data_IF_898553558393
#
_entry.id   IF_898553558393
#
_cell.length_a   1.000
_cell.length_b   1.000
_cell.length_c   1.000
_cell.angle_alpha   90.00
_cell.angle_beta   90.00
_cell.angle_gamma   90.00
#
_symmetry.space_group_name_H-M   'P 1'
#
loop_
_entity.id
_entity.type
_entity.pdbx_description
1 polymer ?
#
# COMPACT_ATOMS: atom_id res chain seq x y z
N UNK A 1 -14.41 -7.53 1.87
CA UNK A 1 -15.17 -6.51 2.68
C UNK A 1 -15.04 -5.39 2.30
N UNK A 2 -13.60 -5.34 3.51
CA UNK A 2 -12.86 -4.33 2.83
C UNK A 2 -11.90 -3.94 1.95
N UNK A 3 -12.31 -4.31 0.76
CA UNK A 3 -12.25 -4.57 -0.39
C UNK A 3 -13.24 -3.89 -1.30
N UNK A 4 -14.18 -3.35 -0.50
CA UNK A 4 -15.49 -2.49 -1.30
C UNK A 4 -15.36 -0.56 -0.55
N UNK A 5 -14.30 -0.18 -0.05
CA UNK A 5 -14.03 0.79 0.51
C UNK A 5 -13.02 1.22 -0.26
N UNK A 6 -11.79 0.06 -0.59
CA UNK A 6 -10.69 0.62 -1.27
C UNK A 6 -11.15 0.84 -2.89
N UNK A 7 -13.07 0.15 -2.86
CA UNK A 7 -13.38 -0.07 -4.78
C UNK A 7 -13.25 0.82 -5.57
N UNK A 8 -13.70 2.50 -4.83
CA UNK A 8 -13.65 3.42 -5.40
C UNK A 8 -12.07 4.07 -5.66
N UNK A 9 -11.67 3.81 -4.77
CA UNK A 9 -10.06 3.46 -4.83
C UNK A 9 -9.55 2.89 -5.99
N UNK A 10 -9.88 1.33 -6.49
CA UNK A 10 -9.44 0.72 -7.09
C UNK A 10 -10.31 1.08 -8.78
N UNK A 11 -11.28 1.56 -8.95
CA UNK A 11 -12.31 2.11 -10.35
C UNK A 11 -11.88 3.06 -10.69
N UNK A 12 -10.74 3.70 -10.38
CA UNK A 12 -9.52 4.96 -10.37
C UNK A 12 -8.49 4.24 -10.55
N UNK A 13 -7.44 3.67 -9.43
CA UNK A 13 -6.33 3.48 -9.40
C UNK A 13 -6.13 1.72 -9.99
N UNK A 14 -6.86 1.09 -10.86
CA UNK A 14 -6.73 0.23 -11.85
C UNK A 14 -7.30 0.82 -12.86
N UNK A 15 -7.29 1.97 -13.64
CA UNK A 15 -7.06 2.19 -14.79
C UNK A 15 -5.99 3.52 -14.99
N UNK A 16 -4.87 2.09 -15.67
CA UNK A 16 -3.50 2.36 -15.56
C UNK A 16 -3.05 2.89 -13.95
N UNK A 17 -2.24 2.18 -13.80
CA UNK A 17 -0.61 1.88 -14.09
C UNK A 17 -0.29 0.67 -13.60
N UNK A 18 -0.27 -0.36 -14.59
CA UNK A 18 1.06 -2.01 -14.72
C UNK A 18 2.13 -1.53 -14.65
N UNK A 19 3.01 -2.25 -14.58
CA UNK A 19 4.65 -2.00 -13.93
C UNK A 19 5.32 -2.53 -14.97
N UNK A 20 6.27 -2.67 -15.37
CA UNK A 20 7.42 -3.11 -16.59
C UNK A 20 8.49 -2.10 -16.62
N UNK A 21 9.63 -2.87 -16.41
CA UNK A 21 11.08 -2.73 -17.21
C UNK A 21 10.97 -1.94 -18.79
N UNK A 22 12.41 -1.87 -19.08
CA UNK A 22 13.48 -0.65 -19.32
C UNK A 22 14.19 -0.22 -20.62
N UNK A 23 14.76 1.01 -20.91
CA UNK A 23 16.17 1.12 -19.86
C UNK A 23 16.06 2.46 -20.94
N UNK A 24 17.07 4.01 -20.04
CA UNK A 24 18.32 4.17 -21.05
C UNK A 24 18.18 6.12 -20.89
N UNK A 25 19.11 6.66 -21.16
CA UNK A 25 20.12 8.01 -20.41
C UNK A 25 19.65 9.22 -20.75
N UNK A 26 19.58 10.13 -19.93
CA UNK A 26 20.67 11.61 -20.53
C UNK A 26 19.71 13.07 -20.22
N UNK A 27 20.26 13.92 -19.57
CA UNK A 27 19.59 15.20 -19.65
C UNK A 27 19.30 16.39 -20.63
N UNK A 28 18.57 17.11 -20.98
CA UNK A 28 19.00 17.91 -21.93
C UNK A 28 17.99 19.40 -20.92
N UNK A 29 19.05 20.15 -20.83
CA UNK A 29 18.74 21.47 -20.75
C UNK A 29 18.36 22.51 -21.53
N UNK A 30 17.19 23.39 -21.45
CA UNK A 30 16.90 24.09 -21.73
C UNK A 30 16.04 25.61 -21.13
N UNK A 31 16.04 26.82 -21.97
CA UNK A 31 16.69 28.10 -21.00
C UNK A 31 16.18 28.39 -20.14
N UNK A 32 16.78 29.71 -19.32
CA UNK A 32 16.92 30.71 -18.52
C UNK A 32 15.58 32.06 -19.39
N UNK A 33 15.16 32.75 -19.02
CA UNK A 33 14.63 34.38 -19.23
C UNK A 33 14.15 35.09 -17.87
N UNK A 34 14.95 36.01 -17.52
CA UNK A 34 14.88 36.54 -16.56
C UNK A 34 14.04 37.53 -16.82
N UNK A 35 12.79 37.77 -15.68
CA UNK A 35 12.80 39.13 -15.20
C UNK A 35 11.75 39.45 -13.62
N UNK A 36 11.32 39.81 -12.73
CA UNK A 36 12.33 40.21 -11.92
C UNK A 36 11.46 40.36 -10.36
N UNK A 37 12.27 41.06 -9.30
CA UNK A 37 12.30 40.44 -8.30
C UNK A 37 10.92 40.37 -7.82
N UNK A 38 10.56 39.22 -6.88
CA UNK A 38 9.62 38.76 -6.34
C UNK A 38 10.72 38.16 -4.77
N UNK A 39 9.28 38.63 -3.77
CA UNK A 39 9.84 38.43 -2.38
C UNK A 39 10.75 37.08 -2.11
N UNK A 40 11.64 36.48 -1.48
CA UNK A 40 12.56 35.56 -0.66
C UNK A 40 11.40 34.78 -0.13
N UNK A 41 11.47 33.51 -1.40
CA UNK A 41 10.24 32.18 -0.72
C UNK A 41 10.96 31.90 0.47
N UNK A 42 9.97 31.55 1.52
CA UNK A 42 10.62 30.64 2.67
C UNK A 42 11.07 29.31 2.12
N UNK A 43 12.07 29.11 2.05
CA UNK A 43 12.81 27.99 1.21
C UNK A 43 11.87 26.68 1.86
N UNK A 44 11.20 26.06 1.32
CA UNK A 44 10.29 25.20 1.44
C UNK A 44 11.44 23.93 1.68
N UNK A 45 11.69 23.34 3.02
CA UNK A 45 12.49 22.10 3.45
C UNK A 45 12.24 20.93 3.08
N UNK A 46 12.95 19.98 2.07
CA UNK A 46 13.27 19.06 1.79
C UNK A 46 12.42 18.12 3.00
N UNK A 47 11.61 16.84 2.72
CA UNK A 47 11.49 15.35 3.54
C UNK A 47 12.65 15.34 4.54
N UNK A 48 14.14 15.36 3.96
CA UNK A 48 15.38 14.94 4.65
C UNK A 48 15.46 16.05 6.06
N UNK A 49 15.58 17.29 5.27
CA UNK A 49 15.48 18.57 6.16
C UNK A 49 14.27 18.68 7.60
N UNK A 50 13.22 18.51 7.31
CA UNK A 50 11.73 18.12 8.04
C UNK A 50 12.32 17.00 8.80
N UNK A 51 12.67 15.87 8.61
CA UNK A 51 13.04 14.57 9.23
C UNK A 51 13.78 14.61 10.58
N UNK A 52 14.95 15.62 9.69
CA UNK A 52 16.09 15.73 10.33
C UNK A 52 15.92 17.00 11.60
N UNK A 53 15.07 17.47 11.61
CA UNK A 53 14.60 18.52 12.44
C UNK A 53 13.36 18.26 13.82
N UNK A 54 12.70 17.36 13.04
CA UNK A 54 11.89 16.43 13.98
C UNK A 54 12.65 15.44 14.85
N UNK A 55 13.75 14.73 14.15
CA UNK A 55 14.50 13.83 15.07
C UNK A 55 15.22 14.88 16.31
N UNK A 56 15.66 15.74 15.54
CA UNK A 56 16.10 16.97 16.99
C UNK A 56 15.66 17.70 17.88
N UNK A 57 14.33 17.43 17.89
CA UNK A 57 13.18 17.73 18.93
C UNK A 57 13.52 17.35 20.61
N UNK A 58 13.35 18.56 21.13
CA UNK A 58 13.54 17.69 23.08
C UNK A 58 12.34 16.76 23.04
N UNK A 59 12.57 16.50 23.86
CA UNK A 59 11.63 15.39 24.38
C UNK A 59 10.40 16.15 24.97
N UNK A 60 8.74 15.72 25.50
CA UNK A 60 8.17 16.46 26.19
C UNK A 60 8.10 15.99 27.67
N UNK A 61 8.00 17.33 28.17
CA UNK A 61 7.31 17.55 29.60
C UNK A 61 6.49 16.80 30.00
N UNK A 62 5.63 16.38 29.35
CA UNK A 62 3.74 15.60 29.92
C UNK A 62 4.32 13.86 29.75
N UNK A 63 3.60 13.45 31.06
CA UNK A 63 3.89 12.29 31.68
C UNK A 63 3.49 11.01 30.19
N UNK A 64 3.86 10.36 30.13
CA UNK A 64 3.05 8.62 28.83
C UNK A 64 1.72 8.89 29.25
N UNK A 65 1.15 8.71 30.34
CA UNK A 65 0.16 8.74 30.47
C UNK A 65 -0.78 10.29 30.06
N UNK A 66 -0.30 11.29 30.00
CA UNK A 66 -1.01 12.74 29.34
C UNK A 66 -0.99 12.46 28.24
N UNK A 67 0.40 11.98 27.41
CA UNK A 67 0.78 12.13 26.13
C UNK A 67 -0.26 10.89 25.68
N UNK A 68 -1.02 9.83 26.61
CA UNK A 68 -1.83 9.28 25.67
C UNK A 68 -2.91 9.54 25.66
N UNK A 69 -3.69 10.65 27.05
CA UNK A 69 -4.98 11.09 26.70
C UNK A 69 -4.93 12.01 25.15
N UNK A 70 -3.62 13.12 25.09
CA UNK A 70 -3.87 13.82 24.07
C UNK A 70 -3.74 13.09 22.88
N UNK A 71 -3.21 11.68 22.34
CA UNK A 71 -3.45 11.26 21.59
C UNK A 71 -4.68 10.46 20.90
N UNK A 72 -5.25 10.28 22.12
CA UNK A 72 -6.88 9.97 21.99
C UNK A 72 -7.86 10.66 21.71
N UNK A 73 -7.55 12.17 22.58
CA UNK A 73 -8.55 13.40 22.30
C UNK A 73 -8.45 13.73 20.54
N UNK A 74 -7.27 13.83 20.11
CA UNK A 74 -7.34 14.42 18.39
C UNK A 74 -7.55 12.96 17.75
N UNK A 75 -7.12 11.52 17.82
CA UNK A 75 -7.85 10.51 16.98
C UNK A 75 -9.22 10.44 17.24
N UNK A 76 -10.33 11.17 18.31
CA UNK A 76 -11.03 11.59 18.22
C UNK A 76 -11.52 12.16 17.55
N UNK A 77 -11.23 12.92 18.01
CA UNK A 77 -11.80 14.88 16.85
C UNK A 77 -11.14 14.70 15.32
N UNK A 78 -10.14 13.88 14.89
CA UNK A 78 -10.02 13.24 14.02
C UNK A 78 -11.10 12.50 13.05
N UNK A 79 -11.97 11.82 13.71
CA UNK A 79 -13.09 10.78 13.33
C UNK A 79 -13.93 11.73 13.61
N UNK A 80 -14.23 12.57 14.22
CA UNK A 80 -15.38 13.58 14.69
C UNK A 80 -15.36 14.20 12.62
N UNK A 81 -14.16 14.66 12.87
CA UNK A 81 -14.23 15.13 11.05
C UNK A 81 -14.60 13.94 10.17
N UNK A 82 -13.82 12.78 9.94
CA UNK A 82 -13.97 11.63 9.05
C UNK A 82 -15.47 11.50 8.83
N UNK A 83 -16.32 11.25 9.96
CA UNK A 83 -17.78 11.14 10.27
C UNK A 83 -18.75 11.89 9.91
N UNK A 84 -18.17 12.65 9.09
CA UNK A 84 -19.66 13.82 8.29
C UNK A 84 -19.48 13.45 6.72
N UNK A 85 -18.24 12.35 6.45
CA UNK A 85 -18.06 11.94 4.82
C UNK A 85 -19.13 10.97 5.00
N UNK A 86 -19.79 10.62 5.69
CA UNK A 86 -20.87 9.28 6.00
C UNK A 86 -22.12 10.11 5.11
N UNK A 87 -22.52 11.19 5.38
CA UNK A 87 -23.50 11.69 5.00
C UNK A 87 -23.15 12.81 3.50
N UNK A 88 -22.36 12.24 2.48
CA UNK A 88 -22.02 12.94 1.29
C UNK A 88 -22.73 12.14 0.71
N UNK A 89 -23.63 12.72 -0.20
CA UNK A 89 -24.21 12.83 -1.66
C UNK A 89 -23.28 12.15 -2.54
N UNK A 90 -22.38 13.03 -2.77
CA UNK A 90 -21.50 12.76 -3.52
C UNK A 90 -20.94 11.44 -3.68
N UNK A 91 -20.26 10.90 -2.41
CA UNK A 91 -19.75 9.27 -1.99
C UNK A 91 -20.88 8.38 -2.27
N UNK A 92 -21.94 8.48 -1.64
CA UNK A 92 -23.35 7.85 -1.96
C UNK A 92 -23.26 7.37 -3.64
N UNK A 93 -23.71 8.52 -4.33
CA UNK A 93 -23.62 8.52 -5.86
C UNK A 93 -22.76 7.92 -6.77
N UNK A 94 -21.24 7.75 -6.19
CA UNK A 94 -20.44 6.69 -6.79
C UNK A 94 -20.18 5.38 -6.36
N UNK A 95 -20.88 5.54 -5.18
CA UNK A 95 -20.81 3.70 -4.96
C UNK A 95 -22.24 3.09 -5.49
N UNK A 96 -23.30 3.97 -5.20
CA UNK A 96 -24.35 3.27 -6.21
C UNK A 96 -23.95 3.49 -8.10
N UNK A 97 -23.17 3.96 -8.60
CA UNK A 97 -22.61 3.99 -9.84
C UNK A 97 -21.40 2.65 -9.85
N UNK A 98 -20.97 2.36 -9.08
CA UNK A 98 -20.03 0.90 -8.98
C UNK A 98 -21.38 0.07 -8.57
N UNK A 99 -22.16 0.17 -7.92
CA UNK A 99 -23.26 -1.10 -7.96
C UNK A 99 -23.92 -1.28 -9.44
N UNK A 100 -24.31 -0.08 -9.95
CA UNK A 100 -24.90 -0.15 -11.57
C UNK A 100 -24.42 -0.76 -12.56
N UNK A 101 -22.58 -0.53 -12.30
CA UNK A 101 -22.02 -1.38 -13.57
C UNK A 101 -21.39 -2.39 -13.09
N UNK A 102 -21.66 -3.29 -12.05
CA UNK A 102 -21.75 -4.24 -11.32
C UNK A 102 -22.82 -5.24 -11.72
N UNK A 103 -24.38 -4.39 -11.52
CA UNK A 103 -25.25 -5.37 -12.24
C UNK A 103 -25.42 -5.45 -13.72
N UNK A 104 -24.56 -3.85 -14.36
CA UNK A 104 -24.69 -4.19 -16.00
C UNK A 104 -23.24 -3.54 -16.05
N UNK A 105 -22.24 -4.05 -16.31
CA UNK A 105 -21.19 -4.24 -17.03
C UNK A 105 -21.33 -3.40 -18.19
N UNK A 106 -20.63 -2.02 -18.32
CA UNK A 106 -20.41 -1.61 -19.71
C UNK A 106 -19.00 -1.70 -20.05
N UNK A 107 -19.02 -2.32 -21.52
CA UNK A 107 -17.76 -2.33 -22.69
C UNK A 107 -17.70 -0.85 -23.45
N UNK A 108 -16.42 -0.24 -22.53
CA UNK A 108 -16.18 0.95 -22.94
C UNK A 108 -15.42 1.05 -24.46
N UNK A 109 -14.72 0.19 -24.89
CA UNK A 109 -13.95 -0.18 -26.30
C UNK A 109 -15.11 -0.16 -26.95
N UNK A 110 -16.45 -1.04 -27.19
CA UNK A 110 -17.45 -0.79 -27.89
C UNK A 110 -17.32 -2.03 -28.86
N UNK A 111 -16.77 -3.60 -28.57
CA UNK A 111 -16.92 -4.23 -29.49
C UNK A 111 -14.92 -4.37 -30.29
N UNK A 112 -14.19 -3.33 -29.55
CA UNK A 112 -12.95 -3.40 -30.02
C UNK A 112 -11.93 -3.87 -29.65
N UNK A 113 -12.44 -4.84 -28.51
CA UNK A 113 -11.60 -5.75 -27.55
C UNK A 113 -12.06 -6.85 -27.83
N UNK A 114 -11.35 -8.00 -27.94
CA UNK A 114 -11.49 -9.45 -27.88
C UNK A 114 -12.57 -9.55 -29.47
N UNK A 115 -11.75 -9.10 -30.13
CA UNK A 115 -12.41 -8.82 -31.53
C UNK A 115 -11.85 -9.30 -32.80
N UNK A 116 -10.63 -10.18 -32.11
CA UNK A 116 -9.42 -10.71 -33.55
C UNK A 116 -8.89 -9.81 -34.36
N UNK A 117 -9.00 -8.83 -34.12
CA UNK A 117 -8.23 -8.07 -35.00
C UNK A 117 -7.28 -6.89 -33.75
N UNK A 118 -6.06 -6.37 -34.63
CA UNK A 118 -5.09 -5.28 -33.82
C UNK A 118 -5.73 -4.24 -34.37
N UNK A 119 -6.39 -3.50 -32.91
CA UNK A 119 -6.78 -1.80 -33.31
C UNK A 119 -5.60 -1.07 -32.02
N UNK A 120 -5.42 -0.15 -32.69
CA UNK A 120 -5.14 1.14 -32.20
C UNK A 120 -5.96 1.66 -31.68
N UNK A 121 -6.57 1.97 -29.81
CA UNK A 121 -7.62 2.67 -29.61
C UNK A 121 -6.94 4.09 -28.60
N UNK A 122 -7.42 5.35 -29.20
CA UNK A 122 -7.29 6.50 -28.71
C UNK A 122 -8.29 6.77 -27.41
N UNK A 123 -7.58 7.60 -26.40
CA UNK A 123 -8.57 7.94 -24.93
C UNK A 123 -9.92 8.32 -25.67
N UNK A 124 -9.82 8.75 -26.96
CA UNK A 124 -11.34 9.21 -27.10
C UNK A 124 -12.50 8.50 -27.58
N UNK A 125 -11.96 7.28 -27.69
CA UNK A 125 -12.19 6.00 -28.33
C UNK A 125 -13.14 5.36 -27.41
N UNK A 126 -13.17 5.64 -26.05
CA UNK A 126 -13.99 5.30 -25.02
C UNK A 126 -14.93 6.32 -24.17
N UNK A 127 -15.44 7.39 -25.74
CA UNK A 127 -16.41 8.21 -24.84
C UNK A 127 -17.92 7.93 -25.72
N UNK A 128 -18.81 7.99 -24.82
CA UNK A 128 -19.55 8.06 -24.90
C UNK A 128 -20.74 8.30 -23.91
N UNK A 129 -22.39 8.29 -23.80
CA UNK A 129 -23.06 8.97 -22.77
C UNK A 129 -23.90 7.73 -22.79
N UNK A 130 -23.80 6.62 -21.22
CA UNK A 130 -24.84 5.80 -21.21
C UNK A 130 -25.14 5.98 -20.15
N UNK A 131 -26.55 6.00 -20.17
CA UNK A 131 -27.64 6.31 -19.20
C UNK A 131 -28.65 4.98 -18.85
N UNK A 132 -28.78 5.08 -17.14
CA UNK A 132 -29.19 3.71 -16.70
C UNK A 132 -31.22 3.85 -17.45
N UNK A 133 -30.84 2.20 -17.90
CA UNK A 133 -32.52 1.97 -18.20
C UNK A 133 -32.61 1.52 -16.72
N UNK A 134 -33.34 1.41 -15.77
CA UNK A 134 -33.80 0.70 -14.44
C UNK A 134 -35.07 -0.16 -14.76
N UNK A 135 -35.82 -0.27 -15.96
CA UNK A 135 -37.17 -1.06 -15.69
C UNK A 135 -35.85 -2.26 -16.91
N UNK A 136 -35.19 -1.75 -17.68
CA UNK A 136 -34.14 -3.36 -18.11
C UNK A 136 -32.95 -3.86 -17.32
N UNK A 137 -32.64 -2.63 -16.40
CA UNK A 137 -31.36 -2.76 -16.06
C UNK A 137 -30.02 -2.97 -16.45
N UNK A 138 -29.87 -2.25 -17.62
CA UNK A 138 -28.99 -2.33 -18.43
C UNK A 138 -28.43 -0.54 -18.82
N UNK A 139 -27.59 -0.52 -19.13
CA UNK A 139 -27.13 1.39 -19.65
C UNK A 139 -27.48 1.63 -20.97
N UNK A 140 -28.16 2.03 -21.66
CA UNK A 140 -28.09 2.38 -22.78
C UNK A 140 -26.92 3.51 -23.00
N UNK A 141 -26.32 2.67 -24.07
CA UNK A 141 -25.16 3.51 -25.26
C UNK A 141 -25.47 4.65 -26.10
N UNK A 142 -25.23 5.80 -26.50
CA UNK A 142 -25.45 6.58 -27.10
C UNK A 142 -23.88 7.35 -27.05
N UNK A 143 -23.47 7.33 -28.54
CA UNK A 143 -22.32 8.56 -29.05
C UNK A 143 -22.07 9.82 -28.25
N UNK A 144 -21.16 9.66 -27.93
CA UNK A 144 -19.99 10.99 -27.63
C UNK A 144 -18.72 10.81 -27.63
N UNK A 145 -18.04 12.23 -28.78
CA UNK A 145 -16.64 12.25 -29.14
C UNK A 145 -16.32 13.23 -28.18
N UNK A 146 -16.62 13.49 -27.18
CA UNK A 146 -15.82 14.89 -25.86
C UNK A 146 -16.26 14.71 -24.89
N UNK A 147 -16.94 13.27 -24.39
CA UNK A 147 -17.13 13.17 -23.09
C UNK A 147 -17.10 11.54 -22.97
N UNK A 148 -16.80 10.84 -22.04
CA UNK A 148 -17.34 9.77 -21.32
C UNK A 148 -18.24 10.13 -20.05
N UNK A 149 -19.02 9.32 -20.44
CA UNK A 149 -20.60 9.91 -19.66
C UNK A 149 -21.13 8.84 -18.88
N UNK A 150 -21.99 9.10 -17.70
CA UNK A 150 -22.95 7.80 -16.83
C UNK A 150 -23.53 9.00 -16.45
N UNK A 151 -25.03 8.36 -16.74
CA UNK A 151 -26.80 9.35 -16.49
C UNK A 151 -27.41 8.49 -15.49
N UNK A 152 -27.26 8.38 -14.16
CA UNK A 152 -27.85 7.36 -13.03
C UNK A 152 -28.21 7.81 -11.64
N UNK A 153 -28.73 6.81 -11.39
CA UNK A 153 -30.00 7.43 -10.07
C UNK A 153 -28.53 7.94 -8.82
N UNK A 154 -29.08 9.00 -8.42
CA UNK A 154 -27.52 9.48 -7.18
C UNK A 154 -27.53 8.33 -6.09
N UNK A 155 -28.88 6.91 -6.11
CA UNK A 155 -29.49 6.76 -4.89
C UNK A 155 -29.84 5.56 -5.05
N UNK A 156 -29.31 3.91 -4.67
CA UNK A 156 -30.60 3.00 -4.94
C UNK A 156 -31.95 3.08 -4.85
N UNK A 157 -32.25 4.05 -3.85
CA UNK A 157 -33.64 4.25 -3.39
C UNK A 157 -34.53 4.93 -4.80
N UNK A 158 -33.57 5.60 -5.27
CA UNK A 158 -34.39 6.31 -6.27
C UNK A 158 -34.60 5.71 -7.49
N UNK A 159 -35.60 6.48 -8.58
CA UNK A 159 -36.44 5.64 -9.58
C UNK A 159 -36.21 6.47 -11.08
N UNK A 160 -35.35 7.78 -10.41
CA UNK A 160 -34.74 9.12 -11.68
C UNK A 160 -33.55 9.01 -11.63
N UNK A 161 -32.71 9.13 -12.93
CA UNK A 161 -31.73 9.38 -12.76
C UNK A 161 -30.91 10.77 -12.68
N UNK A 162 -30.68 10.98 -11.30
CA UNK A 162 -30.56 12.79 -10.64
C UNK A 162 -29.11 12.89 -11.16
N UNK A 163 -28.11 12.03 -11.15
CA UNK A 163 -26.33 12.06 -10.90
C UNK A 163 -26.22 11.82 -12.13
N UNK A 164 -25.20 12.80 -12.71
CA UNK A 164 -24.40 12.77 -14.00
C UNK A 164 -22.63 12.49 -13.49
N UNK A 165 -22.05 11.56 -13.61
CA UNK A 165 -20.83 11.38 -14.14
C UNK A 165 -20.17 11.56 -15.69
N UNK A 166 -19.27 13.20 -15.78
CA UNK A 166 -18.60 13.38 -17.04
C UNK A 166 -17.16 13.12 -16.46
N UNK A 167 -16.53 12.88 -17.57
CA UNK A 167 -15.14 12.74 -17.82
C UNK A 167 -14.44 12.89 -19.20
N UNK A 168 -13.45 13.52 -19.44
CA UNK A 168 -12.72 14.38 -20.38
C UNK A 168 -11.24 13.65 -20.15
N UNK A 169 -10.48 13.09 -20.91
CA UNK A 169 -8.75 12.73 -21.29
C UNK A 169 -8.41 13.16 -22.20
N UNK A 170 -6.78 13.25 -21.56
CA UNK A 170 -6.00 14.24 -22.92
C UNK A 170 -5.09 12.93 -23.17
N UNK A 171 -4.77 12.66 -24.21
CA UNK A 171 -3.93 11.36 -25.09
C UNK A 171 -2.53 11.91 -24.49
N UNK A 172 -2.05 10.75 -23.73
CA UNK A 172 -0.20 11.16 -24.14
C UNK A 172 0.13 10.09 -25.51
N UNK A 173 1.56 10.03 -25.70
CA UNK A 173 1.96 9.80 -26.54
C UNK A 173 2.57 8.31 -26.97
N UNK A 174 2.44 8.18 -25.27
CA UNK A 174 2.58 6.48 -24.58
C UNK A 174 1.54 5.49 -24.93
N UNK A 175 1.78 4.18 -25.51
CA UNK A 175 0.97 3.60 -25.90
C UNK A 175 1.25 2.20 -25.33
N UNK A 176 0.26 1.53 -25.05
CA UNK A 176 0.40 0.08 -24.02
C UNK A 176 0.02 -1.26 -24.70
N UNK A 177 0.80 -2.13 -25.10
CA UNK A 177 0.30 -3.77 -25.56
C UNK A 177 -1.10 -3.87 -24.54
N UNK A 178 -2.24 -4.80 -24.79
CA UNK A 178 -2.79 -5.82 -24.15
C UNK A 178 -3.19 -6.70 -24.78
N UNK A 179 -3.67 -7.96 -24.47
CA UNK A 179 -4.22 -9.05 -25.45
C UNK A 179 -5.47 -8.75 -26.01
N UNK A 180 -5.81 -8.57 -26.89
CA UNK A 180 -7.04 -8.92 -27.49
C UNK A 180 -7.58 -10.06 -27.38
N UNK A 181 -6.56 -11.01 -28.02
CA UNK A 181 -7.23 -12.64 -28.42
C UNK A 181 -6.09 -13.79 -27.98
N UNK A 182 -6.08 -14.37 -26.95
CA UNK A 182 -4.94 -15.20 -26.72
C UNK A 182 -4.73 -16.34 -28.11
N UNK A 183 -3.50 -16.81 -28.22
CA UNK A 183 -3.34 -17.86 -29.12
C UNK A 183 -3.98 -19.30 -28.69
N UNK A 184 -4.32 -20.51 -29.61
CA UNK A 184 -4.69 -21.08 -29.52
C UNK A 184 -4.12 -22.15 -30.17
N UNK A 185 -4.26 -23.77 -30.35
CA UNK A 185 -3.72 -24.85 -30.93
C UNK A 185 -4.76 -25.28 -31.59
N UNK A 186 -5.17 -25.79 -33.12
CA UNK A 186 -6.52 -26.50 -33.29
C UNK A 186 -6.14 -27.07 -34.43
N UNK A 187 -6.45 -28.34 -34.04
CA UNK A 187 -5.93 -29.69 -34.67
C UNK A 187 -6.99 -29.52 -36.32
N UNK A 188 -5.50 -29.74 -36.98
CA UNK A 188 -6.30 -30.06 -38.61
C UNK A 188 -6.33 -31.25 -39.15
N UNK A 189 -7.65 -31.98 -39.29
CA UNK A 189 -7.68 -33.59 -39.40
C UNK A 189 -7.18 -33.83 -40.87
N UNK A 190 -6.98 -32.66 -41.88
CA UNK A 190 -6.56 -32.86 -43.04
C UNK A 190 -4.65 -32.75 -43.28
N UNK A 191 -4.26 -31.95 -42.71
CA UNK A 191 -3.04 -32.22 -42.50
C UNK A 191 -2.02 -33.22 -41.76
N UNK A 192 -3.10 -33.44 -40.32
CA UNK A 192 -2.96 -33.98 -39.51
C UNK A 192 -1.87 -33.32 -38.28
N UNK A 193 -1.65 -31.73 -38.17
CA UNK A 193 -0.56 -31.02 -37.53
C UNK A 193 -1.73 -30.27 -36.76
N UNK A 194 -1.21 -30.06 -35.55
CA UNK A 194 -1.72 -28.71 -34.82
C UNK A 194 -1.31 -27.77 -35.41
N UNK A 195 -2.25 -26.21 -36.07
CA UNK A 195 -2.03 -24.88 -36.46
C UNK A 195 -2.41 -24.03 -35.11
N UNK A 196 -0.94 -23.78 -35.15
CA UNK A 196 -1.18 -22.28 -33.83
C UNK A 196 -1.49 -21.17 -34.48
N UNK A 197 -2.71 -20.40 -33.96
CA UNK A 197 -2.94 -19.41 -34.17
C UNK A 197 -2.02 -18.40 -32.56
N UNK A 198 -1.28 -17.13 -33.90
CA UNK A 198 -0.80 -16.09 -32.58
C UNK A 198 -1.81 -15.34 -31.71
N UNK A 199 -1.34 -15.10 -30.32
CA UNK A 199 -1.92 -14.25 -29.70
C UNK A 199 -1.76 -12.72 -30.31
N UNK A 200 -2.96 -12.11 -30.50
CA UNK A 200 -3.27 -10.81 -31.25
C UNK A 200 -3.29 -9.72 -29.98
N UNK A 201 -2.86 -8.47 -30.57
CA UNK A 201 -2.48 -7.57 -29.31
C UNK A 201 -3.38 -6.22 -29.92
N UNK A 202 -3.71 -5.41 -29.03
CA UNK A 202 -4.31 -4.16 -29.23
C UNK A 202 -3.76 -2.98 -28.41
N UNK A 203 -3.57 -2.26 -29.11
CA UNK A 203 -3.01 -1.02 -28.46
C UNK A 203 -3.46 0.01 -28.08
N UNK A 204 -3.07 0.79 -26.57
CA UNK A 204 -4.00 1.68 -26.36
C UNK A 204 -3.22 3.08 -25.69
N UNK A 205 -3.64 4.13 -26.10
CA UNK A 205 -3.19 5.02 -25.70
C UNK A 205 -3.45 5.95 -24.27
N UNK A 206 -2.34 5.92 -23.26
CA UNK A 206 -2.65 6.18 -21.92
C UNK A 206 -3.37 7.37 -22.04
N UNK A 207 -4.01 8.03 -21.06
CA UNK A 207 -4.04 9.38 -20.80
C UNK A 207 -3.56 10.13 -20.08
N UNK A 208 -2.57 11.28 -20.29
CA UNK A 208 -1.50 12.01 -19.73
C UNK A 208 -2.21 13.01 -19.10
N UNK A 209 -3.35 13.55 -18.89
CA UNK A 209 -4.72 14.02 -17.72
C UNK A 209 -5.90 13.38 -18.16
N UNK A 210 -6.76 13.13 -16.87
CA UNK A 210 -8.22 13.21 -17.07
C UNK A 210 -9.03 14.10 -15.75
N UNK A 211 -9.97 14.58 -16.32
CA UNK A 211 -10.83 15.89 -15.53
C UNK A 211 -12.58 15.13 -15.43
N UNK A 212 -12.94 14.57 -14.41
CA UNK A 212 -14.44 14.32 -13.91
C UNK A 212 -14.79 15.17 -13.14
N UNK A 213 -16.43 15.00 -13.53
CA UNK A 213 -17.14 16.11 -12.56
C UNK A 213 -18.45 15.22 -12.20
N UNK A 214 -18.71 14.99 -10.92
CA UNK A 214 -19.76 14.41 -10.58
C UNK A 214 -20.81 15.43 -10.06
N UNK A 215 -22.32 15.39 -10.89
CA UNK A 215 -23.53 16.65 -10.56
C UNK A 215 -24.69 15.68 -9.95
N UNK A 216 -25.29 15.99 -8.94
CA UNK A 216 -26.38 15.58 -8.59
C UNK A 216 -27.42 16.71 -8.57
N UNK A 217 -28.69 16.58 -8.96
CA UNK A 217 -29.86 17.18 -9.31
C UNK A 217 -29.01 18.55 -9.85
N UNK A 218 -28.40 18.13 -11.15
CA UNK A 218 -27.39 19.38 -11.51
C UNK A 218 -26.37 20.18 -10.35
N UNK A 219 -26.40 19.64 -9.55
CA UNK A 219 -25.01 21.36 -8.73
C UNK A 219 -24.13 20.20 -8.85
N UNK A 220 -23.14 20.82 -8.96
CA UNK A 220 -21.76 20.34 -8.66
C UNK A 220 -21.66 19.26 -7.35
N UNK A 221 -21.07 18.23 -7.21
CA UNK A 221 -20.79 17.49 -6.12
C UNK A 221 -19.70 16.93 -6.02
N UNK A 222 -18.95 16.46 -7.04
CA UNK A 222 -17.04 16.46 -6.67
C UNK A 222 -17.13 16.67 -8.09
N UNK A 223 -15.30 16.84 -8.03
CA UNK A 223 -14.46 17.17 -9.10
C UNK A 223 -13.39 16.32 -8.92
N UNK A 224 -12.74 15.53 -9.80
CA UNK A 224 -11.44 14.34 -9.77
C UNK A 224 -10.67 15.07 -11.27
N UNK A 225 -9.51 15.31 -10.65
CA UNK A 225 -8.38 15.66 -11.64
C UNK A 225 -7.17 15.01 -11.55
N UNK A 226 -6.77 14.07 -12.82
CA UNK A 226 -5.49 13.26 -12.41
C UNK A 226 -4.92 13.66 -13.46
N UNK A 227 -3.77 13.43 -13.27
CA UNK A 227 -2.16 13.66 -14.85
C UNK A 227 -1.65 12.68 -14.10
N UNK A 228 -0.64 12.06 -15.08
CA UNK A 228 0.28 11.50 -14.92
C UNK A 228 1.51 12.00 -16.85
N UNK A 229 2.64 11.42 -16.62
CA UNK A 229 3.86 11.27 -17.27
C UNK A 229 4.07 10.13 -17.29
N UNK A 230 4.55 9.82 -18.21
CA UNK A 230 4.76 8.30 -18.63
C UNK A 230 6.56 8.34 -19.42
N UNK A 231 6.99 7.19 -19.21
CA UNK A 231 8.42 6.86 -20.08
C UNK A 231 8.08 5.90 -21.15
N UNK A 232 8.12 6.52 -22.64
CA UNK A 232 8.14 5.56 -23.58
C UNK A 232 8.45 3.87 -23.60
N UNK A 233 6.99 3.32 -23.69
CA UNK A 233 6.89 1.79 -24.29
C UNK A 233 6.69 1.30 -22.62
N UNK A 234 6.77 2.07 -21.46
CA UNK A 234 6.52 1.48 -20.20
C UNK A 234 5.06 2.21 -19.79
N UNK A 235 4.12 1.07 -18.80
CA UNK A 235 2.20 1.42 -18.11
C UNK A 235 2.85 2.25 -17.66
N UNK A 236 3.93 1.93 -16.55
CA UNK A 236 4.16 2.77 -15.31
C UNK A 236 4.63 4.08 -15.72
N UNK A 237 3.69 4.95 -14.47
CA UNK A 237 3.59 6.33 -14.44
C UNK A 237 5.01 6.79 -13.88
N UNK A 238 5.99 7.60 -14.56
CA UNK A 238 7.50 8.40 -13.77
C UNK A 238 6.65 9.11 -12.85
N UNK A 239 5.87 10.70 -12.77
CA UNK A 239 4.92 10.76 -12.07
C UNK A 239 3.29 10.89 -12.20
N UNK A 240 2.84 10.50 -10.97
CA UNK A 240 1.37 10.79 -11.06
C UNK A 240 1.06 11.65 -10.48
N UNK A 241 -0.28 12.28 -9.98
CA UNK A 241 -1.39 13.16 -9.21
C UNK A 241 -2.42 13.09 -9.63
N UNK A 242 -3.46 12.63 -8.30
CA UNK A 242 -5.01 12.81 -8.49
C UNK A 242 -5.52 13.64 -6.71
N UNK A 243 -6.20 14.45 -7.60
CA UNK A 243 -7.28 14.91 -6.57
C UNK A 243 -8.81 14.76 -6.68
N UNK A 244 -9.59 14.39 -5.73
CA UNK A 244 -10.79 14.50 -5.39
C UNK A 244 -10.97 15.75 -4.78
N UNK A 245 -11.76 16.41 -5.05
CA UNK A 245 -13.20 17.28 -4.18
C UNK A 245 -14.25 17.25 -3.90
N UNK A 246 -15.15 17.40 -3.20
CA UNK A 246 -16.22 16.58 -2.59
C UNK A 246 -16.93 18.54 -1.83
N UNK A 247 -18.01 18.97 -2.49
CA UNK A 247 -18.83 20.03 -2.68
C UNK A 247 -18.96 19.97 -1.04
N UNK A 248 -19.11 19.04 -0.10
CA UNK A 248 -19.13 18.76 1.06
C UNK A 248 -18.33 19.04 1.77
N UNK A 249 -16.72 19.71 1.62
CA UNK A 249 -15.69 20.10 1.92
C UNK A 249 -14.27 19.59 2.22
N UNK A 250 -14.68 18.39 1.62
CA UNK A 250 -13.33 16.95 1.82
C UNK A 250 -12.38 17.36 0.41
N UNK A 251 -11.28 17.05 0.45
CA UNK A 251 -10.14 16.87 -0.40
C UNK A 251 -9.54 15.96 -0.37
N UNK A 252 -9.33 14.99 -1.01
CA UNK A 252 -8.40 14.16 -1.32
C UNK A 252 -7.48 13.73 -2.18
N UNK A 253 -5.84 14.20 -2.16
CA UNK A 253 -4.92 14.37 -3.03
C UNK A 253 -3.99 13.46 -2.95
N UNK A 254 -3.45 12.50 -3.92
CA UNK A 254 -2.03 12.28 -4.04
C UNK A 254 -1.29 12.32 -5.40
N UNK A 255 -0.08 12.04 -4.73
CA UNK A 255 1.13 12.38 -6.08
C UNK A 255 1.96 11.47 -5.85
N UNK A 256 2.90 10.92 -6.77
CA UNK A 256 4.18 9.97 -7.06
C UNK A 256 4.93 10.81 -7.78
N UNK A 257 6.19 10.51 -7.55
CA UNK A 257 7.15 11.02 -8.73
C UNK A 257 8.52 9.57 -9.09
N UNK A 258 9.11 9.00 -9.99
CA UNK A 258 10.17 7.98 -9.76
C UNK A 258 11.29 8.79 -9.89
N UNK A 259 12.41 8.53 -9.73
CA UNK A 259 13.37 9.10 -10.15
C UNK A 259 14.88 8.64 -8.34
N UNK A 260 15.84 9.72 -8.59
CA UNK A 260 17.25 8.93 -7.73
C UNK A 260 16.28 8.69 -6.31
N UNK A 261 15.56 9.83 -5.87
CA UNK A 261 14.77 9.40 -5.02
C UNK A 261 13.25 9.49 -5.54
N UNK A 262 12.43 8.06 -5.10
CA UNK A 262 10.88 7.91 -5.50
C UNK A 262 10.33 8.70 -4.57
N UNK A 263 9.61 9.32 -4.97
CA UNK A 263 8.61 9.93 -3.76
C UNK A 263 7.03 10.01 -3.93
N UNK A 264 6.14 10.04 -2.41
CA UNK A 264 4.87 10.05 -2.41
C UNK A 264 4.13 11.06 -1.27
N UNK A 265 3.13 11.59 -1.97
CA UNK A 265 2.54 12.41 -1.01
C UNK A 265 1.11 11.98 -1.49
N UNK A 266 0.23 12.04 0.05
CA UNK A 266 -0.98 11.95 0.16
C UNK A 266 -1.57 12.88 1.08
N UNK A 267 -3.06 13.73 1.10
CA UNK A 267 -3.17 14.34 2.30
C UNK A 267 -4.93 14.44 2.02
N UNK A 268 -5.34 14.12 2.99
CA UNK A 268 -6.72 14.38 3.34
C UNK A 268 -7.33 15.58 4.15
N UNK A 269 -8.35 16.14 3.77
CA UNK A 269 -8.31 17.68 4.18
C UNK A 269 -10.19 17.95 4.61
N UNK A 270 -10.59 18.75 5.28
CA UNK A 270 -11.94 19.14 5.13
C UNK A 270 -11.62 20.38 5.60
N UNK A 271 -12.33 21.36 5.10
CA UNK A 271 -12.50 22.85 4.80
C UNK A 271 -11.05 23.38 5.01
N UNK A 272 -10.35 22.66 4.23
CA UNK A 272 -8.60 23.48 4.84
C UNK A 272 -8.09 22.89 5.27
N UNK A 273 -8.51 22.27 5.97
CA UNK A 273 -8.06 21.11 7.76
C UNK A 273 -7.10 19.96 7.59
N UNK A 274 -5.92 20.14 7.42
CA UNK A 274 -5.36 18.44 7.54
C UNK A 274 -6.23 17.51 8.49
N UNK A 275 -6.75 16.66 7.25
CA UNK A 275 -6.98 15.43 8.57
C UNK A 275 -6.24 14.29 8.81
N UNK A 276 -5.16 14.45 7.60
CA UNK A 276 -4.31 12.81 7.23
C UNK A 276 -3.19 13.66 6.09
N UNK A 277 -2.19 13.52 6.63
CA UNK A 277 -1.01 14.29 5.58
C UNK A 277 0.12 13.26 5.81
N UNK A 278 0.57 12.35 4.30
CA UNK A 278 1.66 11.36 4.25
C UNK A 278 2.39 12.06 3.35
N UNK A 279 3.90 12.29 3.42
CA UNK A 279 5.28 12.19 2.53
C UNK A 279 5.79 11.06 3.07
N UNK A 280 6.63 11.12 1.54
CA UNK A 280 7.39 9.63 1.97
C UNK A 280 8.51 9.99 0.70
N UNK A 281 9.89 9.19 0.81
CA UNK A 281 10.75 9.32 -0.30
C UNK A 281 11.56 8.06 0.00
N UNK A 282 12.01 7.52 -0.97
CA UNK A 282 13.01 6.01 -0.59
C UNK A 282 13.59 6.28 -2.32
N UNK A 283 15.02 6.10 -1.69
CA UNK A 283 16.16 5.36 -2.89
C UNK A 283 15.89 4.10 -3.50
N UNK A 284 15.10 3.37 -3.11
CA UNK A 284 14.90 1.65 -3.30
C UNK A 284 14.41 2.09 -4.80
N UNK A 285 15.41 0.93 -5.73
CA UNK A 285 14.92 0.19 -7.04
C UNK A 285 13.68 0.01 -7.22
N UNK A 286 12.20 0.65 -7.00
CA UNK A 286 10.89 0.24 -7.14
C UNK A 286 10.98 -0.79 -8.39
N UNK A 287 11.48 -0.66 -9.58
CA UNK A 287 11.13 -1.45 -10.72
C UNK A 287 11.92 -3.00 -10.17
N UNK A 288 13.06 -2.75 -9.58
CA UNK A 288 13.46 -4.38 -9.37
C UNK A 288 13.04 -4.29 -8.06
N UNK A 289 12.16 -4.06 -7.09
CA UNK A 289 11.72 -4.44 -6.31
C UNK A 289 10.52 -5.05 -6.81
N UNK A 290 9.87 -5.04 -7.82
CA UNK A 290 8.53 -5.24 -8.60
C UNK A 290 8.96 -6.47 -9.28
N UNK A 291 10.14 -6.26 -10.54
CA UNK A 291 10.68 -7.46 -11.51
C UNK A 291 10.97 -8.74 -10.92
N UNK A 292 11.46 -8.85 -9.57
CA UNK A 292 12.37 -9.43 -8.77
C UNK A 292 11.43 -10.62 -8.03
N UNK A 293 11.52 -11.92 -8.74
CA UNK A 293 11.00 -13.12 -7.88
C UNK A 293 11.32 -13.29 -6.19
N UNK A 294 12.80 -13.58 -6.65
CA UNK A 294 13.74 -14.38 -5.53
C UNK A 294 14.80 -13.26 -4.73
N UNK A 295 15.24 -11.90 -5.22
CA UNK A 295 16.01 -10.73 -4.52
C UNK A 295 15.79 -9.82 -4.17
N UNK A 296 14.14 -9.59 -3.54
CA UNK A 296 13.93 -8.40 -3.27
C UNK A 296 14.91 -7.45 -2.13
N UNK A 297 15.86 -8.27 -1.60
CA UNK A 297 16.50 -7.36 -0.68
C UNK A 297 17.74 -6.72 -1.28
N UNK A 298 17.90 -6.93 -2.49
CA UNK A 298 19.40 -6.28 -2.99
C UNK A 298 18.79 -4.58 -3.93
N UNK A 299 17.51 -4.82 -3.57
CA UNK A 299 16.70 -3.44 -4.43
C UNK A 299 15.93 -2.37 -3.60
N UNK A 300 15.92 -2.73 -1.85
CA UNK A 300 16.22 -1.99 -1.08
C UNK A 300 17.07 -0.96 -0.97
N UNK A 301 16.50 0.38 -0.36
CA UNK A 301 17.33 1.44 -0.47
C UNK A 301 16.81 2.00 1.27
N UNK A 302 17.07 3.52 0.89
CA UNK A 302 16.78 4.18 2.18
C UNK A 302 15.48 4.43 1.73
N UNK A 303 14.39 4.43 3.14
CA UNK A 303 13.09 5.08 3.27
C UNK A 303 12.46 6.08 4.14
N UNK A 304 12.07 7.06 3.93
CA UNK A 304 11.92 8.04 4.80
C UNK A 304 10.17 8.31 4.72
N UNK A 305 9.78 8.85 5.92
CA UNK A 305 8.10 9.32 5.84
C UNK A 305 7.97 9.94 6.93
N UNK A 306 7.34 11.03 6.84
CA UNK A 306 6.16 11.66 7.85
C UNK A 306 4.97 11.42 7.81
N UNK A 307 4.08 10.58 8.95
CA UNK A 307 2.87 10.43 8.87
C UNK A 307 1.70 11.64 9.30
N UNK A 308 1.35 12.72 9.27
CA UNK A 308 0.60 13.60 10.29
C UNK A 308 -0.89 13.02 10.21
N UNK A 309 -1.16 12.83 11.57
CA UNK A 309 -2.83 12.96 11.99
C UNK A 309 -2.95 14.59 12.67
N UNK A 310 -3.88 14.91 11.78
CA UNK A 310 -4.17 16.44 12.16
C UNK A 310 -3.41 17.34 11.88
N UNK A 311 -3.17 18.70 12.93
CA UNK A 311 -2.09 19.64 12.90
C UNK A 311 -0.73 18.86 13.89
N UNK A 312 -0.64 18.42 14.86
CA UNK A 312 -0.43 17.56 15.88
C UNK A 312 0.36 16.15 16.09
N UNK A 313 -0.10 15.76 15.87
CA UNK A 313 0.89 14.38 15.43
C UNK A 313 1.38 13.81 14.92
N UNK A 314 2.34 13.47 14.89
CA UNK A 314 3.53 13.11 13.84
C UNK A 314 4.17 11.85 14.09
N UNK A 315 3.99 10.77 13.12
CA UNK A 315 4.88 9.77 13.00
C UNK A 315 6.05 9.88 11.99
N UNK A 316 7.29 9.77 12.59
CA UNK A 316 8.34 10.06 11.66
C UNK A 316 8.72 8.70 11.41
N UNK A 317 9.52 8.22 10.15
CA UNK A 317 10.09 7.10 10.18
C UNK A 317 11.41 7.46 8.36
N UNK A 318 12.61 7.39 9.59
CA UNK A 318 13.90 7.26 8.84
C UNK A 318 14.92 6.11 8.92
N UNK A 319 14.70 5.34 7.91
CA UNK A 319 15.05 4.17 7.54
C UNK A 319 15.76 3.76 6.42
N UNK A 320 17.28 2.80 6.70
CA UNK A 320 18.00 2.25 5.98
C UNK A 320 18.07 0.91 5.56
N UNK A 321 16.81 0.70 4.95
CA UNK A 321 16.66 -0.71 4.39
C UNK A 321 17.83 -1.45 3.56
N UNK A 322 18.71 -0.77 3.50
CA UNK A 322 19.81 -1.67 2.35
C UNK A 322 20.86 -1.99 3.21
N UNK A 323 21.21 -1.14 4.19
CA UNK A 323 22.18 -1.63 5.73
C UNK A 323 21.07 -2.69 6.43
N UNK A 324 19.89 -2.24 6.62
CA UNK A 324 19.21 -3.57 7.38
C UNK A 324 19.68 -4.70 6.73
N UNK A 325 18.73 -4.84 5.38
CA UNK A 325 19.14 -6.20 4.55
C UNK A 325 20.69 -6.93 4.41
N UNK A 326 21.58 -5.72 4.37
CA UNK A 326 22.67 -6.77 4.20
C UNK A 326 23.41 -7.01 5.88
N UNK A 327 22.98 -6.46 6.67
CA UNK A 327 22.92 -7.44 7.62
C UNK A 327 22.19 -8.20 7.95
N UNK A 328 21.07 -7.96 8.41
CA UNK A 328 19.89 -9.92 7.65
C UNK A 328 20.90 -10.96 6.92
N UNK A 329 21.36 -10.76 5.92
CA UNK A 329 22.50 -11.24 5.49
C UNK A 329 23.49 -12.12 5.94
N UNK A 330 24.29 -11.23 6.69
CA UNK A 330 25.51 -11.52 7.20
C UNK A 330 25.13 -12.31 8.63
N UNK A 331 23.52 -12.12 9.30
CA UNK A 331 23.72 -12.76 10.07
C UNK A 331 22.80 -14.59 9.89
N UNK A 332 22.52 -14.28 8.56
CA UNK A 332 22.24 -15.70 8.13
C UNK A 332 23.20 -16.38 7.52
N UNK A 333 24.14 -15.90 7.40
CA UNK A 333 25.30 -16.57 7.24
C UNK A 333 26.41 -16.83 8.65
N UNK A 334 26.14 -16.23 9.35
CA UNK A 334 26.83 -16.43 10.59
C UNK A 334 26.39 -17.27 11.49
N UNK A 335 25.49 -17.31 11.39
CA UNK A 335 23.90 -18.13 12.56
C UNK A 335 23.78 -19.43 12.01
N UNK A 336 24.62 -20.35 12.00
CA UNK A 336 24.18 -21.79 11.11
C UNK A 336 23.19 -22.32 12.18
N UNK A 337 21.81 -22.76 11.39
CA UNK A 337 21.14 -23.48 11.91
C UNK A 337 21.39 -25.18 12.73
N UNK A 338 21.33 -25.51 13.77
CA UNK A 338 21.81 -26.78 13.86
C UNK A 338 21.48 -27.84 13.39
N UNK A 339 22.34 -29.32 12.33
CA UNK A 339 21.85 -30.09 12.01
C UNK A 339 21.11 -31.33 12.84
N UNK A 340 20.23 -31.60 12.16
CA UNK A 340 19.64 -32.59 12.51
C UNK A 340 19.92 -34.33 13.02
N UNK A 341 19.87 -34.69 13.85
CA UNK A 341 20.90 -36.13 14.50
C UNK A 341 20.21 -36.89 13.42
N UNK A 342 21.60 -38.00 13.76
CA UNK A 342 21.51 -39.11 12.63
C UNK A 342 20.88 -39.99 13.08
N UNK A 343 19.48 -40.33 12.75
CA UNK A 343 18.38 -41.15 13.24
C UNK A 343 19.36 -42.57 12.69
N UNK A 344 20.30 -43.12 12.47
CA UNK A 344 20.70 -44.17 12.21
C UNK A 344 21.80 -44.25 13.14
N UNK A 345 22.44 -43.87 13.84
CA UNK A 345 23.82 -43.79 14.73
C UNK A 345 23.07 -43.91 15.90
N UNK A 346 23.50 -44.43 16.77
CA UNK A 346 23.18 -44.88 18.31
C UNK A 346 23.53 -43.86 19.24
N UNK A 347 24.73 -42.95 18.60
CA UNK A 347 25.95 -42.34 19.46
C UNK A 347 25.21 -40.85 19.11
N UNK A 348 24.03 -40.30 18.58
CA UNK A 348 23.14 -39.32 18.22
C UNK A 348 23.03 -38.13 19.70
N UNK A 349 23.54 -37.25 19.30
CA UNK A 349 23.07 -36.33 20.57
C UNK A 349 21.39 -35.49 20.72
N UNK A 350 21.06 -35.85 20.63
CA UNK A 350 19.27 -35.33 20.64
C UNK A 350 19.61 -34.21 21.25
N UNK A 351 19.42 -34.52 22.79
CA UNK A 351 20.03 -32.85 24.29
C UNK A 351 21.06 -32.27 23.17
N UNK A 352 21.63 -32.14 22.73
CA UNK A 352 22.69 -31.11 22.30
C UNK A 352 22.23 -30.45 21.14
N UNK A 353 21.43 -31.23 20.33
CA UNK A 353 20.81 -30.63 19.18
C UNK A 353 19.71 -29.63 19.55
N UNK A 354 19.20 -30.14 20.65
CA UNK A 354 17.47 -29.46 20.63
C UNK A 354 18.24 -28.23 21.96
N UNK A 355 19.46 -28.02 22.60
CA UNK A 355 20.35 -26.93 23.37
C UNK A 355 20.64 -26.51 22.20
N UNK A 356 21.00 -26.23 21.44
CA UNK A 356 21.94 -25.50 20.15
C UNK A 356 20.45 -24.94 19.83
N UNK A 357 19.71 -25.50 19.18
CA UNK A 357 18.11 -25.43 18.41
C UNK A 357 17.60 -23.94 18.85
N UNK A 358 17.28 -24.12 20.78
CA UNK A 358 16.84 -23.05 21.31
C UNK A 358 18.13 -21.93 21.45
N UNK A 359 19.38 -22.18 21.70
CA UNK A 359 20.54 -20.62 21.28
C UNK A 359 20.34 -20.19 20.11
N UNK A 360 20.10 -21.04 19.24
CA UNK A 360 19.50 -20.43 17.17
C UNK A 360 18.49 -19.19 17.34
N UNK A 361 17.46 -19.71 18.17
CA UNK A 361 15.96 -18.82 18.20
C UNK A 361 16.40 -17.56 19.05
N UNK A 362 16.80 -17.44 20.13
CA UNK A 362 17.48 -16.39 20.96
C UNK A 362 18.47 -15.42 20.69
N UNK A 363 20.11 -16.31 19.88
CA UNK A 363 20.48 -15.51 18.88
C UNK A 363 19.73 -14.58 18.17
N UNK A 364 19.20 -15.36 16.97
CA UNK A 364 18.42 -14.98 15.94
C UNK A 364 17.62 -13.58 16.10
N UNK A 365 16.81 -14.01 17.02
CA UNK A 365 15.61 -12.57 17.17
C UNK A 365 16.53 -11.52 18.02
N UNK A 366 17.52 -11.86 19.41
CA UNK A 366 18.50 -10.54 19.21
C UNK A 366 19.13 -10.12 17.94
N UNK A 367 19.47 -10.45 16.67
CA UNK A 367 20.06 -9.74 15.80
C UNK A 367 19.18 -9.43 14.97
N UNK A 368 17.73 -9.47 15.34
CA UNK A 368 16.48 -9.04 13.85
C UNK A 368 16.62 -7.57 14.95
N UNK A 369 16.34 -7.65 16.13
CA UNK A 369 16.34 -6.89 17.33
C UNK A 369 17.34 -5.56 17.10
N UNK A 370 18.84 -6.23 17.48
CA UNK A 370 19.94 -5.46 16.90
C UNK A 370 19.91 -4.57 15.72
N UNK A 371 19.44 -5.70 14.44
CA UNK A 371 19.38 -4.53 13.00
C UNK A 371 18.06 -3.49 13.20
N UNK A 372 17.30 -4.13 13.85
CA UNK A 372 16.13 -3.01 13.88
C UNK A 372 16.52 -1.55 14.59
N UNK A 373 17.25 -1.81 15.54
CA UNK A 373 17.33 -0.88 16.75
C UNK A 373 18.50 -0.07 16.12
N UNK A 374 19.13 -0.51 15.24
CA UNK A 374 20.48 0.44 14.38
C UNK A 374 20.13 0.87 13.50
N UNK A 375 19.10 0.82 12.33
CA UNK A 375 19.04 0.47 10.63
C UNK A 375 17.63 1.50 10.41
N UNK A 376 16.55 1.10 11.81
CA UNK A 376 14.82 1.64 11.73
C UNK A 376 14.82 2.63 12.70
N UNK A 377 14.44 3.94 12.77
CA UNK A 377 14.22 5.12 13.71
C UNK A 377 12.68 5.28 13.19
N UNK A 378 11.93 5.04 13.92
CA UNK A 378 10.86 5.44 13.95
C UNK A 378 10.48 6.38 14.86
N UNK A 379 10.14 7.31 15.24
CA UNK A 379 9.42 8.07 16.42
C UNK A 379 8.03 9.28 16.33
N UNK A 380 7.98 9.20 17.45
CA UNK A 380 6.17 10.05 17.78
C UNK A 380 6.67 11.68 18.16
N UNK A 381 6.13 12.33 17.89
CA UNK A 381 6.32 13.64 17.81
C UNK A 381 4.82 14.44 17.71
N UNK A 382 4.59 15.39 18.66
CA UNK A 382 4.11 16.47 19.09
C UNK A 382 4.38 17.78 18.26
N UNK A 383 3.72 18.02 17.03
CA UNK A 383 4.18 18.94 16.32
C UNK A 383 3.49 20.88 16.60
N UNK A 384 2.67 20.82 17.46
CA UNK A 384 1.88 21.67 18.26
C UNK A 384 2.90 22.00 19.12
N UNK A 385 3.35 21.25 19.68
CA UNK A 385 4.00 21.14 20.99
C UNK A 385 5.76 21.49 20.47
N UNK A 386 6.25 20.82 19.61
CA UNK A 386 7.22 20.84 18.95
C UNK A 386 8.39 20.01 19.75
N UNK A 387 7.75 18.85 20.38
CA UNK A 387 8.29 17.98 20.92
C UNK A 387 8.40 16.32 20.28
N UNK A 388 9.23 15.40 20.89
CA UNK A 388 9.43 14.54 20.89
C UNK A 388 8.20 13.69 21.96
N UNK A 389 7.63 12.40 21.93
CA UNK A 389 6.64 11.91 22.81
C UNK A 389 7.93 10.63 22.94
N UNK A 390 7.86 9.87 21.95
CA UNK A 390 8.98 8.61 21.93
C UNK A 390 9.25 7.85 21.01
N UNK A 391 10.46 7.17 21.40
CA UNK A 391 11.14 6.47 19.83
C UNK A 391 10.53 5.35 20.39
N UNK A 392 10.17 4.38 18.94
CA UNK A 392 9.99 3.23 18.95
C UNK A 392 11.00 2.46 18.58
N UNK A 393 11.15 0.98 19.65
CA UNK A 393 12.56 0.13 19.95
C UNK A 393 12.05 -1.21 19.75
N UNK A 394 12.97 -2.58 19.40
CA UNK A 394 12.09 -3.54 19.52
C UNK A 394 12.77 -4.35 20.69
N UNK A 395 12.61 -5.32 21.41
CA UNK A 395 13.19 -6.02 22.23
C UNK A 395 13.09 -7.51 21.54
N UNK A 396 13.60 -8.44 21.97
CA UNK A 396 13.41 -10.43 21.85
C UNK A 396 13.20 -10.58 22.79
N UNK A 397 11.83 -10.98 23.00
CA UNK A 397 11.09 -11.48 23.88
C UNK A 397 10.64 -12.95 24.03
N UNK A 398 10.88 -13.55 25.40
CA UNK A 398 10.31 -15.32 25.56
C UNK A 398 8.69 -15.51 24.76
N UNK A 399 8.18 -15.73 23.63
CA UNK A 399 6.75 -16.03 23.60
C UNK A 399 6.78 -17.44 24.19
N UNK A 400 6.18 -18.20 22.97
CA UNK A 400 5.12 -19.53 24.06
C UNK A 400 6.42 -20.74 23.69
N UNK A 401 6.60 -21.75 24.55
CA UNK A 401 7.23 -22.64 25.35
C UNK A 401 6.80 -23.86 24.32
N UNK A 402 7.45 -25.04 23.99
CA UNK A 402 6.97 -26.47 23.55
C UNK A 402 7.40 -27.19 24.29
N UNK A 403 7.29 -28.14 24.98
CA UNK A 403 7.76 -29.63 25.22
C UNK A 403 7.44 -30.19 24.27
N UNK A 404 9.25 -31.05 23.83
CA UNK A 404 9.46 -32.01 23.28
C UNK A 404 9.95 -33.20 23.93
N UNK A 405 10.18 -34.49 23.40
CA UNK A 405 10.01 -35.74 23.90
C UNK A 405 11.58 -36.12 23.17
N UNK A 406 12.90 -36.14 23.83
CA UNK A 406 14.18 -36.54 23.28
C UNK A 406 13.85 -38.29 23.02
N UNK A 407 14.27 -38.02 21.83
CA UNK A 407 13.97 -40.17 21.41
C UNK A 407 14.97 -40.54 22.09
N UNK A 408 14.84 -41.92 22.33
CA UNK A 408 15.80 -42.96 23.26
C UNK A 408 16.34 -44.12 22.35
N UNK A 409 17.52 -44.84 21.82
CA UNK A 409 17.78 -45.45 22.11
C UNK A 409 17.54 -46.79 21.63
N UNK A 410 16.72 -47.23 21.33
CA UNK A 410 15.79 -48.88 21.30
C UNK A 410 17.18 -49.86 20.73
N UNK A 411 17.60 -51.06 21.59
CA UNK A 411 18.27 -52.09 20.46
C UNK A 411 16.96 -53.47 20.27
N UNK A 412 16.22 -53.29 19.61
CA UNK A 412 15.76 -55.33 19.86
C UNK A 412 16.75 -56.17 19.39
N UNK A 413 15.74 -57.18 20.09
CA UNK A 413 17.13 -58.04 19.94
C UNK A 413 17.79 -59.16 18.50
N UNK A 414 16.75 -58.40 17.49
CA UNK A 414 17.51 -58.87 16.44
C UNK A 414 17.35 -57.88 15.26
N UNK A 415 17.75 -56.62 15.17
CA UNK A 415 17.66 -55.71 14.70
C UNK A 415 18.51 -54.45 15.03
N UNK A 416 19.54 -53.92 14.13
CA UNK A 416 20.60 -52.34 14.47
C UNK A 416 20.39 -51.27 15.64
N UNK A 417 18.84 -51.32 15.54
CA UNK A 417 18.32 -50.66 16.45
C UNK A 417 17.80 -48.87 16.09
N UNK A 418 17.16 -48.22 16.60
CA UNK A 418 16.37 -47.18 16.05
C UNK A 418 16.44 -46.36 17.59
N UNK A 419 15.96 -45.02 16.70
CA UNK A 419 15.18 -44.32 17.80
C UNK A 419 14.25 -43.70 17.54
N UNK A 420 13.52 -43.98 19.34
CA UNK A 420 12.47 -43.62 19.27
C UNK A 420 11.74 -42.89 20.50
N UNK A 421 10.97 -42.50 20.53
CA UNK A 421 9.93 -41.47 21.74
C UNK A 421 9.37 -42.71 22.95
N UNK A 422 9.82 -42.77 23.88
CA UNK A 422 8.97 -44.12 24.88
C UNK A 422 8.00 -42.92 26.10
N UNK A 423 7.54 -43.72 26.96
CA UNK A 423 7.37 -43.35 28.23
C UNK A 423 8.59 -42.85 29.39
N UNK A 424 10.00 -43.34 29.10
CA UNK A 424 11.17 -42.64 29.71
C UNK A 424 11.89 -41.84 29.11
N UNK A 425 11.32 -41.25 27.97
CA UNK A 425 12.33 -39.94 27.12
C UNK A 425 12.43 -38.94 27.67
N UNK A 426 13.07 -38.01 28.14
CA UNK A 426 13.11 -36.46 28.84
C UNK A 426 12.67 -35.74 28.24
N UNK A 427 11.93 -34.86 28.35
CA UNK A 427 11.27 -33.83 28.15
C UNK A 427 12.61 -32.75 27.97
N UNK A 428 12.55 -32.28 26.71
CA UNK A 428 12.98 -30.86 26.82
C UNK A 428 12.25 -29.30 26.12
N UNK A 429 12.35 -28.05 26.82
CA UNK A 429 11.61 -27.10 26.49
C UNK A 429 12.44 -26.32 25.13
N UNK A 430 11.52 -25.90 24.34
CA UNK A 430 11.85 -25.14 23.01
C UNK A 430 11.37 -24.10 23.67
N UNK A 431 12.16 -23.15 23.51
CA UNK A 431 11.94 -21.89 23.58
C UNK A 431 11.79 -20.94 22.36
N UNK A 432 10.54 -20.56 21.84
CA UNK A 432 10.48 -19.11 20.88
C UNK A 432 10.97 -17.86 21.49
N UNK A 433 11.17 -17.19 20.24
CA UNK A 433 11.22 -16.07 20.86
C UNK A 433 10.00 -14.73 19.94
N UNK A 434 9.80 -13.85 20.31
CA UNK A 434 9.51 -12.49 19.22
C UNK A 434 9.96 -11.63 19.57
N UNK A 435 9.83 -10.64 17.94
CA UNK A 435 10.31 -9.29 18.34
C UNK A 435 9.04 -8.48 18.63
N UNK A 436 9.34 -7.90 19.86
CA UNK A 436 8.35 -6.66 20.49
C UNK A 436 8.41 -5.51 20.32
N UNK A 437 7.63 -4.52 19.20
CA UNK A 437 7.89 -3.22 19.55
C UNK A 437 7.01 -2.43 20.91
N UNK A 438 7.96 -1.55 21.51
CA UNK A 438 8.35 -0.37 22.68
C UNK A 438 8.50 0.79 22.63
N UNK A 439 7.73 1.43 23.37
CA UNK A 439 7.61 3.43 23.11
C UNK A 439 8.56 3.35 24.56
N UNK A 440 9.80 4.01 24.32
CA UNK A 440 10.58 4.42 24.85
C UNK A 440 10.45 6.25 25.02
N UNK A 441 10.38 6.37 26.19
CA UNK A 441 10.16 7.61 26.65
C UNK A 441 11.51 8.82 27.23
N UNK A 442 11.39 10.20 27.46
CA UNK A 442 12.36 10.73 27.83
C UNK A 442 12.56 10.30 29.31
N UNK A 443 12.52 9.67 30.67
CA UNK A 443 12.44 8.88 31.92
C UNK A 443 13.50 7.75 30.83
N UNK A 444 13.58 7.04 29.95
CA UNK A 444 13.91 5.56 29.80
C UNK A 444 13.09 4.64 29.76
N UNK A 445 11.71 4.84 30.28
CA UNK A 445 10.77 4.12 30.59
C UNK A 445 10.04 3.36 29.39
N UNK A 446 10.32 2.29 29.30
CA UNK A 446 9.53 1.44 28.15
C UNK A 446 8.24 0.66 28.25
N UNK A 447 7.19 1.02 27.41
CA UNK A 447 6.23 0.05 27.29
C UNK A 447 5.53 -0.55 26.25
N UNK A 448 5.53 -1.85 26.09
CA UNK A 448 5.03 -2.33 24.85
C UNK A 448 4.08 -1.62 24.37
N UNK A 449 3.80 -1.46 23.15
CA UNK A 449 3.10 -0.20 21.93
C UNK A 449 1.82 -1.03 22.41
N UNK A 450 1.19 -2.40 22.03
CA UNK A 450 0.48 -3.32 22.39
C UNK A 450 -0.55 -2.83 23.95
N UNK A 451 0.34 -3.18 25.01
CA UNK A 451 0.05 -2.92 26.04
C UNK A 451 0.01 -1.26 26.17
N UNK A 452 0.51 -0.14 25.68
CA UNK A 452 0.28 1.52 25.76
C UNK A 452 -0.92 1.61 24.80
N UNK A 453 -1.65 0.97 23.82
CA UNK A 453 -2.67 1.12 23.07
C UNK A 453 -3.44 0.41 23.64
N UNK A 454 -3.34 -0.69 24.21
CA UNK A 454 -4.62 -1.70 24.87
C UNK A 454 -5.75 -1.02 25.69
N UNK A 455 -5.78 0.04 25.97
CA UNK A 455 -7.20 0.84 26.77
C UNK A 455 -6.91 2.17 25.99
N UNK A 456 -8.13 2.50 26.49
CA UNK A 456 -8.90 3.92 26.31
C UNK A 456 -9.09 4.86 24.92
N UNK A 457 -8.45 3.73 23.74
CA UNK A 457 -8.91 3.75 22.61
C UNK A 457 -10.03 3.44 21.97
N UNK A 458 -10.97 2.69 22.84
CA UNK A 458 -11.96 1.34 23.04
C UNK A 458 -12.77 2.31 21.94
N UNK A 459 -13.39 3.47 22.73
CA UNK A 459 -14.38 4.65 21.77
C UNK A 459 -14.12 5.08 20.50
N UNK A 460 -12.41 5.20 20.47
CA UNK A 460 -11.96 5.15 18.79
C UNK A 460 -12.18 4.05 17.58
N UNK A 461 -11.70 2.88 18.31
CA UNK A 461 -12.06 1.82 17.97
C UNK A 461 -13.76 1.25 17.20
N UNK A 462 -14.40 1.88 18.70
CA UNK A 462 -15.97 1.52 18.03
C UNK A 462 -16.52 2.14 17.26
N UNK A 463 -15.97 3.54 17.21
CA UNK A 463 -16.82 4.64 16.31
C UNK A 463 -15.67 4.47 15.16
N UNK A 464 -14.90 4.19 15.24
CA UNK A 464 -13.94 3.71 13.20
C UNK A 464 -14.83 2.55 12.82
N UNK A 465 -15.17 1.55 13.80
CA UNK A 465 -15.84 -0.06 13.37
C UNK A 465 -16.93 0.45 12.93
N UNK A 466 -17.84 1.58 13.39
CA UNK A 466 -19.06 1.87 12.75
C UNK A 466 -19.26 3.09 11.45
N UNK A 467 -17.68 3.78 11.74
CA UNK A 467 -16.98 4.67 10.20
C UNK A 467 -17.03 3.46 9.35
N UNK A 468 -16.22 2.75 9.64
CA UNK A 468 -15.79 2.06 8.01
C UNK A 468 -17.05 0.87 7.95
N UNK A 469 -18.03 0.36 8.79
CA UNK A 469 -19.06 -0.12 8.34
C UNK A 469 -20.14 0.65 7.59
N UNK A 470 -20.56 1.95 7.49
CA UNK A 470 -21.25 3.06 6.93
C UNK A 470 -20.96 2.93 5.62
N UNK A 471 -19.68 2.26 4.91
CA UNK A 471 -19.48 2.30 3.67
C UNK A 471 -19.41 1.02 3.04
N UNK A 472 -19.82 0.08 4.49
CA UNK A 472 -19.85 -1.98 3.95
C UNK A 472 -20.84 -1.99 3.28
N UNK A 473 -21.76 -1.19 3.10
CA UNK A 473 -23.42 -1.52 2.69
C UNK A 473 -23.47 -1.87 1.50
#
# INVERSE_FOLDING_TARGET
MIKKLLLLSLVVSQLAVSCSSDDSTDPKTDPVTEEPPKQEPVKEQTLAEQIAALLKQPYSALTPAQQKVKAEAEANDMLVQLDKTKSSGAIEAIINLGNLLTVSPVDIFGGKNGNEIEELINVSDVYGIYTWNKSEKIWVKTASTTELKFVFPAKASETSNTATLSSKSVASTVKVKFTDTYGSYTYDPETKNYIETATKYDQIFLPSSADAVLTINGNQAATFTQTASYTAGKQAPDAFAYKMTLSEGYTWEMSGKKGAENTAKAALTYNGKVLLDFTSASTANIDGLIDSSDELKQYRGKGNGLFKLMDNFVIVADMDLATAASEEIATEKALIYPTYPDRYKANSDYPAYFAARNKYYQQNSQATVTNFNKNIKLILVSKKDGTKIADVVQHSEKSYTSEWYLPVWITPKSDPGYWDVTSNSQIVLLQNYDEVDYLRFNDNTEVAVSAYFSTGFTDFQAKFKEFAKAFNK
#
